data_IF_427967265175
#
_entry.id   IF_427967265175
#
_cell.length_a   1.000
_cell.length_b   1.000
_cell.length_c   1.000
_cell.angle_alpha   90.00
_cell.angle_beta   90.00
_cell.angle_gamma   90.00
#
_symmetry.space_group_name_H-M   'P 1'
#
loop_
_entity.id
_entity.type
_entity.pdbx_description
1 polymer ?
#
# COMPACT_ATOMS: atom_id res chain seq x y z
N UNK A 1 -23.26 -1.44 32.97
CA UNK A 1 -21.90 -0.39 31.94
C UNK A 1 -20.75 -1.61 32.49
N UNK A 2 -20.54 -2.32 30.83
CA UNK A 2 -19.12 -3.14 30.83
C UNK A 2 -18.80 -3.13 29.50
N UNK A 3 -18.11 -1.93 29.09
CA UNK A 3 -17.56 -1.47 28.05
C UNK A 3 -16.70 -2.94 27.34
N UNK A 4 -16.98 -3.69 26.21
CA UNK A 4 -15.75 -4.96 25.84
C UNK A 4 -15.42 -4.29 24.22
N UNK A 5 -14.86 -3.37 24.57
CA UNK A 5 -13.65 -2.76 23.13
C UNK A 5 -13.44 -4.14 22.20
N UNK A 6 -13.77 -4.15 21.24
CA UNK A 6 -13.46 -4.97 20.06
C UNK A 6 -12.82 -4.91 19.04
N UNK A 7 -12.14 -4.34 19.12
CA UNK A 7 -10.57 -3.25 17.94
C UNK A 7 -9.58 -4.23 17.61
N UNK A 8 -9.53 -4.90 18.53
CA UNK A 8 -8.02 -5.80 18.32
C UNK A 8 -7.47 -6.48 16.76
N UNK A 9 -8.86 -6.88 16.86
CA UNK A 9 -8.74 -8.02 15.83
C UNK A 9 -8.77 -7.16 14.04
N UNK A 10 -8.87 -6.16 13.79
CA UNK A 10 -8.14 -5.35 12.95
C UNK A 10 -7.06 -5.54 12.22
N UNK A 11 -6.23 -5.81 13.22
CA UNK A 11 -4.81 -5.81 13.07
C UNK A 11 -3.42 -6.85 12.68
N UNK A 12 -4.18 -8.25 12.93
CA UNK A 12 -3.12 -9.09 13.13
C UNK A 12 -3.73 -10.00 11.33
N UNK A 13 -4.37 -9.56 10.56
CA UNK A 13 -4.04 -10.40 9.22
C UNK A 13 -3.51 -9.29 7.70
N UNK A 14 -2.67 -10.13 7.27
CA UNK A 14 -2.10 -9.75 5.98
C UNK A 14 -3.08 -8.92 5.46
N UNK A 15 -3.09 -7.40 5.20
CA UNK A 15 -3.94 -6.50 4.25
C UNK A 15 -3.75 -6.15 3.37
N UNK A 16 -4.43 -5.79 2.84
CA UNK A 16 -4.39 -5.50 1.30
C UNK A 16 -3.64 -4.07 0.98
N UNK A 17 -3.67 -3.14 2.29
CA UNK A 17 -2.77 -2.41 2.40
C UNK A 17 -1.62 -2.40 2.80
N UNK A 18 -1.14 -3.81 4.05
CA UNK A 18 -0.23 -3.98 4.47
C UNK A 18 0.70 -4.71 3.01
N UNK A 19 0.20 -5.42 2.06
CA UNK A 19 0.64 -5.85 0.95
C UNK A 19 1.38 -4.91 -0.05
N UNK A 20 0.39 -3.89 -0.37
CA UNK A 20 0.72 -2.40 -0.95
C UNK A 20 1.70 -2.20 -0.70
N UNK A 21 1.56 -1.92 0.30
CA UNK A 21 2.89 -1.06 0.53
C UNK A 21 4.27 -1.82 1.10
N UNK A 22 4.38 -3.00 1.07
CA UNK A 22 5.58 -4.14 1.21
C UNK A 22 6.02 -4.21 -0.13
N UNK A 23 4.79 -4.08 -1.29
CA UNK A 23 5.17 -4.24 -2.88
C UNK A 23 6.10 -3.03 -3.11
N UNK A 24 5.59 -1.92 -2.91
CA UNK A 24 5.82 -0.49 -3.32
C UNK A 24 7.28 0.08 -2.19
N UNK A 25 7.66 -0.63 -1.46
CA UNK A 25 9.10 -0.78 -0.56
C UNK A 25 9.95 -1.59 -1.57
N UNK A 26 9.70 -2.56 -1.85
CA UNK A 26 10.34 -3.50 -2.75
C UNK A 26 10.70 -3.13 -4.03
N UNK A 27 10.39 -1.90 -4.04
CA UNK A 27 10.25 -1.54 -5.84
C UNK A 27 8.95 -2.15 -6.90
N UNK A 28 8.23 -2.56 -6.56
CA UNK A 28 7.25 -3.58 -7.58
C UNK A 28 6.87 -2.57 -8.15
N UNK A 29 5.97 -2.64 -9.22
CA UNK A 29 5.09 -2.16 -10.17
C UNK A 29 3.91 -2.54 -9.86
N UNK A 30 3.11 -1.52 -8.88
CA UNK A 30 1.48 -2.57 -9.09
C UNK A 30 0.60 -2.29 -10.12
N UNK A 31 -0.19 -3.37 -10.53
CA UNK A 31 -1.19 -2.50 -11.02
C UNK A 31 -2.50 -3.54 -10.42
N UNK A 32 -3.80 -3.44 -11.30
CA UNK A 32 -4.78 -3.93 -10.79
C UNK A 32 -4.60 -5.31 -11.21
N UNK A 33 -4.16 -5.71 -12.37
CA UNK A 33 -4.06 -6.96 -12.85
C UNK A 33 -3.26 -7.86 -11.71
N UNK A 34 -2.15 -7.15 -11.57
CA UNK A 34 -1.08 -8.36 -10.40
C UNK A 34 -1.59 -7.73 -9.32
N UNK A 35 -2.63 -6.88 -9.09
CA UNK A 35 -2.80 -7.34 -7.32
C UNK A 35 -4.00 -7.80 -7.26
N UNK A 36 -5.19 -8.02 -8.25
CA UNK A 36 -5.97 -8.78 -7.90
C UNK A 36 -5.58 -10.37 -7.99
N UNK A 37 -4.17 -11.03 -8.24
CA UNK A 37 -3.98 -12.24 -8.88
C UNK A 37 -3.14 -12.96 -6.79
N UNK A 38 -2.66 -11.67 -6.85
CA UNK A 38 -2.02 -11.87 -5.11
C UNK A 38 -3.02 -12.09 -4.28
N UNK A 39 -3.35 -10.76 -4.11
CA UNK A 39 -4.26 -10.64 -2.61
C UNK A 39 -6.11 -10.40 -3.07
N UNK A 40 -6.37 -10.80 -3.98
CA UNK A 40 -8.03 -10.25 -4.55
C UNK A 40 -8.00 -8.80 -4.38
N UNK A 41 -7.15 -8.03 -4.40
CA UNK A 41 -7.05 -6.32 -4.02
C UNK A 41 -7.74 -5.52 -5.25
N UNK A 42 -9.55 -5.51 -4.92
CA UNK A 42 -10.12 -5.06 -5.69
C UNK A 42 -10.07 -3.04 -5.39
N UNK A 43 -9.17 -2.76 -4.09
CA UNK A 43 -9.26 -1.44 -3.48
C UNK A 43 -8.06 -0.62 -3.81
N UNK A 44 -7.37 -1.37 -4.80
CA UNK A 44 -5.84 -1.12 -5.05
C UNK A 44 -5.77 0.68 -5.32
N UNK A 45 -6.72 1.03 -6.36
CA UNK A 45 -6.55 2.48 -6.49
C UNK A 45 -6.90 3.56 -5.22
N UNK A 46 -7.94 2.96 -4.44
CA UNK A 46 -8.51 3.79 -3.18
C UNK A 46 -6.83 4.05 -2.37
N UNK A 47 -6.32 2.66 -2.25
CA UNK A 47 -5.37 2.37 -1.24
C UNK A 47 -4.45 3.47 -1.70
N UNK A 48 -3.63 3.62 -2.70
CA UNK A 48 -2.62 4.17 -3.95
C UNK A 48 -2.80 5.31 -3.03
N UNK A 49 -4.32 6.24 -3.82
CA UNK A 49 -5.09 7.50 -3.29
C UNK A 49 -5.02 8.07 -1.63
N UNK A 50 -5.18 7.22 -1.10
CA UNK A 50 -4.82 7.38 0.54
C UNK A 50 -3.30 7.37 0.68
N UNK A 51 -2.36 6.40 0.43
CA UNK A 51 -0.72 6.45 0.79
C UNK A 51 -0.27 8.07 -0.01
N UNK A 52 -0.95 8.49 -1.02
CA UNK A 52 -0.60 9.51 -1.37
C UNK A 52 -1.33 10.70 -0.90
N UNK A 53 -2.20 11.22 -0.70
CA UNK A 53 -3.10 11.83 -0.45
C UNK A 53 -2.41 12.57 1.43
N UNK A 54 -2.71 11.20 2.16
CA UNK A 54 -2.61 11.26 4.02
C UNK A 54 -1.59 10.77 4.12
N UNK A 55 -0.58 10.23 3.50
CA UNK A 55 0.38 9.91 4.06
C UNK A 55 1.98 10.45 3.21
N UNK A 56 1.90 11.77 2.21
CA UNK A 56 2.24 11.84 1.19
C UNK A 56 3.70 11.02 0.82
N UNK A 57 3.06 9.92 0.26
CA UNK A 57 3.85 8.96 -0.45
C UNK A 57 4.16 9.48 -2.04
N UNK A 58 5.20 9.27 -1.89
CA UNK A 58 5.33 9.73 -3.43
C UNK A 58 5.37 8.47 -4.70
N UNK A 59 4.23 8.57 -4.76
CA UNK A 59 4.05 7.52 -5.45
C UNK A 59 3.60 7.95 -7.34
N UNK A 60 4.09 7.35 -8.09
CA UNK A 60 4.17 7.92 -9.47
C UNK A 60 3.05 6.71 -10.37
N UNK A 61 2.31 7.06 -11.06
CA UNK A 61 1.10 6.75 -12.22
C UNK A 61 1.22 6.80 -13.00
N UNK A 62 1.11 6.16 -13.90
CA UNK A 62 0.96 5.64 -15.58
C UNK A 62 0.10 4.82 -16.08
N UNK A 63 -0.35 5.39 -17.13
CA UNK A 63 -1.06 4.02 -18.03
C UNK A 63 -0.45 3.61 -19.26
N UNK A 64 -0.54 2.42 -19.42
CA UNK A 64 0.49 1.54 -20.00
C UNK A 64 -0.87 0.59 -20.98
N UNK A 65 -0.10 0.55 -22.22
CA UNK A 65 -1.20 -0.54 -23.32
C UNK A 65 -2.19 0.31 -23.72
N UNK A 66 -3.43 -0.58 -24.70
CA UNK A 66 -4.43 -0.44 -25.35
C UNK A 66 -5.29 -0.47 -24.19
N UNK A 67 -5.43 -1.29 -23.49
CA UNK A 67 -6.43 -1.33 -22.47
C UNK A 67 -6.12 -0.51 -21.20
N UNK A 68 -4.88 0.75 -21.08
CA UNK A 68 -5.32 1.75 -20.39
C UNK A 68 -5.21 0.95 -18.83
N UNK A 69 -4.15 0.30 -18.78
CA UNK A 69 -4.45 -0.05 -17.43
C UNK A 69 -3.37 0.46 -16.74
N UNK A 70 -3.61 0.95 -15.38
CA UNK A 70 -3.08 1.72 -14.36
C UNK A 70 -2.03 1.22 -13.90
N UNK A 71 -0.74 1.00 -13.70
CA UNK A 71 0.46 1.23 -12.92
C UNK A 71 0.58 1.62 -11.78
N UNK A 72 1.65 1.75 -11.13
CA UNK A 72 1.61 2.48 -9.83
C UNK A 72 3.04 1.92 -9.13
N UNK A 73 4.29 2.85 -9.07
CA UNK A 73 4.92 2.43 -8.08
C UNK A 73 5.91 3.73 -7.40
N UNK A 74 6.16 3.48 -6.52
CA UNK A 74 7.17 4.24 -5.71
C UNK A 74 8.22 5.12 -6.63
N UNK A 75 8.09 6.32 -6.14
CA UNK A 75 9.09 7.42 -7.10
C UNK A 75 10.67 6.87 -7.05
N UNK A 76 11.21 6.26 -7.88
CA UNK A 76 13.22 6.30 -8.27
C UNK A 76 13.71 7.28 -6.98
N UNK A 77 14.57 6.71 -6.51
CA UNK A 77 15.02 7.51 -5.00
C UNK A 77 14.55 7.94 -4.10
N UNK A 78 12.96 7.49 -4.12
CA UNK A 78 12.47 7.97 -2.65
C UNK A 78 13.53 7.46 -1.41
N UNK A 79 13.64 8.00 -0.17
CA UNK A 79 13.67 7.33 0.78
C UNK A 79 13.40 6.92 1.83
N UNK A 80 13.00 5.72 1.73
CA UNK A 80 11.92 4.84 2.51
C UNK A 80 12.17 4.96 3.92
N UNK A 81 12.94 5.43 4.64
CA UNK A 81 12.87 5.73 6.00
C UNK A 81 12.03 6.93 6.58
N UNK A 82 12.27 7.95 5.84
CA UNK A 82 11.24 9.31 5.89
C UNK A 82 9.64 9.34 5.12
N UNK A 83 9.42 8.14 4.82
CA UNK A 83 8.08 7.36 4.56
C UNK A 83 6.91 7.57 6.21
N UNK A 84 6.01 8.27 5.71
CA UNK A 84 4.94 8.26 6.81
C UNK A 84 3.93 6.59 6.99
N UNK A 85 4.33 5.81 7.58
CA UNK A 85 3.68 4.20 7.53
C UNK A 85 2.08 4.56 7.96
N UNK A 86 0.89 4.08 7.48
CA UNK A 86 -0.26 3.95 7.67
C UNK A 86 0.00 2.92 9.26
N UNK A 87 -0.79 2.81 10.26
CA UNK A 87 -0.97 2.05 11.60
C UNK A 87 -0.83 0.12 10.75
N UNK A 88 -1.82 -0.12 9.83
CA UNK A 88 -1.59 -1.76 9.26
C UNK A 88 0.03 -1.79 8.87
N UNK A 89 1.04 -0.50 8.24
CA UNK A 89 2.20 -1.44 7.40
C UNK A 89 3.17 -0.75 8.47
N UNK A 90 3.08 -0.29 9.94
CA UNK A 90 4.35 0.67 10.40
C UNK A 90 5.22 -0.54 10.93
N UNK A 91 5.20 -1.65 11.42
CA UNK A 91 5.77 -2.79 11.14
C UNK A 91 6.85 -2.63 9.87
N UNK A 92 6.35 -2.55 8.69
CA UNK A 92 7.10 -2.03 7.61
C UNK A 92 8.42 -1.31 7.54
N UNK A 93 8.03 -0.10 8.42
CA UNK A 93 8.88 0.76 9.04
C UNK A 93 10.42 0.09 9.37
N UNK A 94 10.65 -0.70 10.55
CA UNK A 94 11.48 -1.54 10.89
C UNK A 94 12.19 -2.31 9.83
N UNK A 95 11.91 -2.80 8.97
CA UNK A 95 12.31 -3.90 7.95
C UNK A 95 12.79 -2.34 6.40
N UNK A 96 12.34 -1.68 6.65
CA UNK A 96 12.74 -1.02 5.49
C UNK A 96 14.23 0.14 5.92
N UNK A 97 14.97 -0.47 6.74
CA UNK A 97 16.20 -0.01 7.22
C UNK A 97 18.03 -0.15 6.41
#
# INVERSE_FOLDING_TARGET
>A
MTDKSNDTRWFADRTQRFYVCSALLSGEVLSHRTTIRHVDCWRLAAIIEVLANQYDWPIEREYRGKDKIRYYWLKPGTRLCDLNFPPSAKSLKEDAK
#
